data_IF_215071272068
#
_entry.id   IF_215071272068
#
_cell.length_a   1.000
_cell.length_b   1.000
_cell.length_c   1.000
_cell.angle_alpha   90.00
_cell.angle_beta   90.00
_cell.angle_gamma   90.00
#
_symmetry.space_group_name_H-M   'P 1'
#
loop_
_entity.id
_entity.type
_entity.pdbx_description
1 polymer ?
#
# COMPACT_ATOMS: atom_id res chain seq x y z
N UNK A 1 -31.79 -54.22 -1.60
CA UNK A 1 -32.04 -52.42 -2.46
C UNK A 1 -31.48 -51.45 -1.54
N UNK A 2 -30.56 -52.38 -0.40
CA UNK A 2 -30.10 -50.95 0.18
C UNK A 2 -28.19 -50.84 0.46
N UNK A 3 -27.54 -51.96 -0.60
CA UNK A 3 -25.71 -52.22 -0.97
C UNK A 3 -25.70 -51.12 -2.36
N UNK A 4 -26.99 -51.11 -3.27
CA UNK A 4 -26.54 -50.46 -4.08
C UNK A 4 -25.98 -48.96 -4.23
N UNK A 5 -26.81 -48.24 -3.68
CA UNK A 5 -26.98 -46.53 -2.92
C UNK A 5 -25.71 -46.51 -2.30
N UNK A 6 -25.19 -47.08 -1.32
CA UNK A 6 -24.10 -46.88 -0.91
C UNK A 6 -22.63 -47.05 -1.68
N UNK A 7 -22.21 -47.74 -3.26
CA UNK A 7 -20.80 -47.73 -3.82
C UNK A 7 -21.23 -46.78 -4.77
N UNK A 8 -22.17 -46.39 -5.13
CA UNK A 8 -22.44 -45.09 -5.67
C UNK A 8 -21.91 -44.05 -5.21
N UNK A 9 -22.37 -43.35 -4.42
CA UNK A 9 -21.97 -42.37 -3.48
C UNK A 9 -20.18 -42.17 -2.90
N UNK A 10 -20.13 -43.35 -2.78
CA UNK A 10 -18.52 -43.40 -2.51
C UNK A 10 -17.73 -43.12 -3.39
N UNK A 11 -18.11 -43.58 -4.81
CA UNK A 11 -17.42 -43.26 -6.02
C UNK A 11 -17.28 -42.17 -6.62
N UNK A 12 -18.75 -41.20 -5.95
CA UNK A 12 -18.52 -39.74 -6.74
C UNK A 12 -17.96 -39.28 -5.66
N UNK A 13 -17.36 -39.38 -4.27
CA UNK A 13 -16.85 -38.56 -3.44
C UNK A 13 -15.55 -38.67 -3.53
N UNK A 14 -14.68 -40.04 -4.40
CA UNK A 14 -13.70 -40.12 -4.60
C UNK A 14 -13.14 -39.32 -5.67
N UNK A 15 -14.00 -39.56 -7.37
CA UNK A 15 -13.92 -38.57 -8.31
C UNK A 15 -14.09 -37.06 -7.80
N UNK A 16 -14.86 -36.73 -6.97
CA UNK A 16 -14.59 -35.25 -7.08
C UNK A 16 -13.27 -34.82 -6.00
N UNK A 17 -12.98 -36.04 -5.09
CA UNK A 17 -11.61 -35.35 -4.54
C UNK A 17 -10.45 -35.54 -5.49
N UNK A 18 -10.29 -36.59 -6.71
CA UNK A 18 -9.16 -36.47 -7.20
C UNK A 18 -9.24 -35.32 -8.29
N UNK A 19 -10.44 -34.81 -8.54
CA UNK A 19 -10.65 -33.94 -9.70
C UNK A 19 -9.94 -32.47 -8.69
N UNK A 20 -10.33 -31.69 -7.32
CA UNK A 20 -10.06 -30.68 -6.88
C UNK A 20 -8.75 -31.21 -6.28
N UNK A 21 -7.78 -32.34 -5.92
CA UNK A 21 -6.31 -32.42 -6.06
C UNK A 21 -5.93 -32.21 -7.23
N UNK A 22 -6.12 -32.27 -8.60
CA UNK A 22 -5.73 -32.07 -9.67
C UNK A 22 -5.81 -30.55 -10.35
N UNK A 23 -6.76 -30.26 -9.71
CA UNK A 23 -7.04 -28.49 -10.07
C UNK A 23 -6.24 -28.20 -9.40
N UNK A 24 -5.42 -28.36 -8.01
CA UNK A 24 -4.73 -27.79 -6.97
C UNK A 24 -3.18 -27.62 -7.39
N UNK A 25 -3.47 -28.99 -8.09
CA UNK A 25 -1.94 -29.48 -8.58
C UNK A 25 -1.61 -29.06 -10.02
N UNK A 26 -2.23 -28.50 -11.03
CA UNK A 26 -2.43 -27.60 -11.84
C UNK A 26 -2.17 -26.12 -11.48
N UNK A 27 -2.89 -25.68 -10.40
CA UNK A 27 -2.91 -24.50 -10.26
C UNK A 27 -0.87 -24.15 -9.51
N UNK A 28 -0.82 -25.07 -8.50
CA UNK A 28 0.69 -25.12 -8.23
C UNK A 28 1.72 -25.15 -9.13
N UNK A 29 1.33 -25.81 -10.02
CA UNK A 29 2.71 -26.14 -11.27
C UNK A 29 2.63 -25.06 -12.43
N UNK A 30 1.35 -24.13 -12.21
CA UNK A 30 1.58 -22.99 -13.24
C UNK A 30 2.18 -21.69 -12.16
N UNK A 31 1.81 -21.97 -10.82
CA UNK A 31 2.64 -20.74 -10.15
C UNK A 31 4.14 -21.02 -10.29
N UNK A 32 5.11 -22.41 -9.93
CA UNK A 32 5.72 -22.95 -10.27
C UNK A 32 6.55 -22.57 -11.38
N UNK A 33 5.74 -22.62 -12.39
CA UNK A 33 6.15 -22.38 -13.85
C UNK A 33 6.45 -20.83 -14.02
N UNK A 34 5.40 -19.47 -13.80
CA UNK A 34 5.71 -18.66 -13.78
C UNK A 34 6.60 -18.25 -12.68
N UNK A 35 7.37 -18.31 -11.41
CA UNK A 35 7.78 -18.79 -11.03
C UNK A 35 9.47 -18.70 -11.17
N UNK A 36 9.30 -19.86 -12.30
CA UNK A 36 10.43 -20.12 -13.19
C UNK A 36 11.02 -19.39 -14.42
N UNK A 37 9.88 -18.54 -14.71
CA UNK A 37 10.03 -18.11 -16.00
C UNK A 37 10.37 -16.56 -16.33
N UNK A 38 10.37 -16.62 -14.64
CA UNK A 38 10.82 -14.43 -13.63
C UNK A 38 12.49 -14.70 -13.65
N UNK A 39 12.83 -15.90 -13.65
CA UNK A 39 14.25 -15.74 -13.77
C UNK A 39 15.18 -15.90 -14.59
N UNK A 40 14.63 -15.09 -15.72
CA UNK A 40 15.17 -14.53 -16.38
C UNK A 40 16.27 -13.18 -15.50
N UNK A 41 17.41 -13.56 -15.39
CA UNK A 41 18.44 -12.48 -14.22
C UNK A 41 17.50 -11.15 -15.54
N UNK A 42 17.25 -10.28 -15.01
CA UNK A 42 17.49 -9.06 -15.28
C UNK A 42 19.13 -8.82 -14.39
N UNK A 43 20.15 -9.07 -15.35
CA UNK A 43 21.48 -8.33 -14.07
C UNK A 43 21.02 -7.10 -13.68
N UNK A 44 20.46 -7.14 -12.24
CA UNK A 44 20.36 -6.01 -11.80
C UNK A 44 22.12 -5.61 -12.11
N UNK A 45 21.83 -4.61 -12.47
CA UNK A 45 23.55 -3.71 -13.09
C UNK A 45 23.63 -3.01 -11.71
N UNK A 46 24.65 -3.41 -10.92
CA UNK A 46 24.70 -3.15 -9.42
C UNK A 46 24.79 -1.06 -9.48
N UNK A 47 24.42 -0.80 -8.87
CA UNK A 47 23.94 0.61 -9.07
C UNK A 47 24.96 1.47 -9.30
N UNK A 48 25.17 1.67 -10.68
CA UNK A 48 26.49 2.26 -11.07
C UNK A 48 26.89 3.47 -10.39
N UNK A 49 25.73 4.32 -9.82
CA UNK A 49 26.32 5.71 -9.35
C UNK A 49 24.91 5.72 -8.22
N UNK A 50 25.40 5.81 -6.84
CA UNK A 50 24.42 6.56 -5.97
C UNK A 50 24.50 8.19 -6.00
N UNK A 51 23.59 9.12 -5.73
CA UNK A 51 23.31 10.00 -5.57
C UNK A 51 23.72 10.61 -4.47
N UNK A 52 24.13 11.16 -4.29
CA UNK A 52 24.28 12.32 -2.82
C UNK A 52 23.39 12.90 -2.63
N UNK A 53 22.24 13.18 -1.45
CA UNK A 53 21.46 14.13 -1.57
C UNK A 53 21.60 14.52 -0.20
N UNK A 54 21.19 15.72 -0.19
CA UNK A 54 21.14 16.45 1.63
C UNK A 54 19.79 15.94 1.94
N UNK A 55 19.80 15.47 3.44
CA UNK A 55 18.04 15.35 3.74
C UNK A 55 18.82 15.85 5.53
N UNK A 56 18.10 16.95 5.62
CA UNK A 56 17.92 17.38 7.00
C UNK A 56 16.94 16.83 7.69
N UNK A 57 17.50 15.95 8.85
CA UNK A 57 16.50 15.57 9.87
C UNK A 57 16.94 16.70 10.56
N UNK A 58 15.80 17.75 11.20
CA UNK A 58 15.46 18.71 12.45
C UNK A 58 16.96 19.16 13.33
N UNK A 59 18.09 18.78 13.25
CA UNK A 59 18.72 19.32 14.16
C UNK A 59 20.11 18.62 13.09
N UNK A 60 20.09 17.90 12.80
CA UNK A 60 21.68 17.34 11.99
C UNK A 60 21.01 17.01 10.51
N UNK A 61 22.24 17.78 9.79
CA UNK A 61 22.17 17.38 8.18
C UNK A 61 23.06 16.03 7.82
N UNK A 62 22.07 14.77 6.92
CA UNK A 62 22.87 13.62 6.98
C UNK A 62 22.96 13.99 5.11
N UNK A 63 24.31 13.53 5.35
CA UNK A 63 24.50 13.05 3.61
C UNK A 63 23.46 11.64 3.20
N UNK A 64 23.44 11.42 2.23
CA UNK A 64 22.48 9.89 2.00
C UNK A 64 22.75 9.72 0.75
N UNK A 65 23.04 8.07 0.42
CA UNK A 65 22.87 7.91 -0.91
C UNK A 65 21.96 7.34 -1.21
N UNK A 66 21.53 7.56 -2.28
CA UNK A 66 20.38 7.47 -3.25
C UNK A 66 20.42 6.46 -4.43
N UNK A 67 19.74 5.76 -4.63
CA UNK A 67 19.82 4.71 -5.97
C UNK A 67 19.58 5.81 -7.09
N UNK A 68 20.11 5.73 -8.35
CA UNK A 68 20.04 6.91 -9.23
C UNK A 68 18.94 6.30 -10.07
N UNK A 69 18.83 5.12 -10.34
CA UNK A 69 17.99 4.10 -10.78
C UNK A 69 16.10 4.55 -10.30
N UNK A 70 15.81 4.99 -9.65
CA UNK A 70 14.63 5.47 -9.00
C UNK A 70 14.60 6.45 -9.38
N UNK A 71 12.95 7.12 -10.14
CA UNK A 71 12.71 8.63 -10.02
C UNK A 71 12.99 9.67 -8.91
N UNK A 72 13.68 10.55 -9.11
CA UNK A 72 13.54 11.77 -8.14
C UNK A 72 12.51 12.60 -8.64
N UNK A 73 11.95 12.95 -7.46
CA UNK A 73 11.41 14.19 -7.94
C UNK A 73 11.96 15.83 -8.15
N UNK A 74 11.17 16.68 -9.19
CA UNK A 74 11.92 18.16 -9.21
C UNK A 74 11.08 18.93 -8.88
N UNK A 75 10.06 18.94 -7.99
CA UNK A 75 9.41 20.23 -7.15
C UNK A 75 10.19 21.24 -6.39
N UNK A 76 10.09 22.08 -7.07
CA UNK A 76 10.36 23.37 -6.39
C UNK A 76 10.44 24.20 -4.84
N UNK A 77 10.98 24.02 -4.18
CA UNK A 77 10.42 24.19 -2.75
C UNK A 77 9.99 25.18 -2.42
N UNK A 78 10.72 26.38 -3.25
CA UNK A 78 10.45 28.17 -2.71
C UNK A 78 8.99 28.29 -3.22
N UNK A 79 8.03 27.40 -3.88
CA UNK A 79 6.94 27.80 -5.04
C UNK A 79 5.82 27.00 -3.17
N UNK A 80 6.47 26.46 -2.26
CA UNK A 80 5.67 25.51 -1.98
C UNK A 80 5.42 27.27 -0.45
N UNK A 81 3.96 27.26 -0.15
CA UNK A 81 3.64 27.80 1.73
C UNK A 81 1.89 27.37 1.75
N UNK A 82 1.88 27.85 2.86
CA UNK A 82 1.03 27.32 3.68
C UNK A 82 -0.17 28.92 3.43
N UNK A 83 -1.55 28.42 3.29
CA UNK A 83 -2.43 29.63 3.79
C UNK A 83 -3.18 29.66 4.85
N UNK A 84 -3.59 30.81 5.20
CA UNK A 84 -4.22 31.17 6.07
C UNK A 84 -5.06 30.37 6.74
N UNK A 85 -5.32 29.08 6.56
CA UNK A 85 -6.45 28.16 6.68
C UNK A 85 -5.23 27.27 7.43
N UNK A 86 -3.91 27.09 7.15
CA UNK A 86 -3.02 26.33 7.17
C UNK A 86 -2.55 25.18 6.21
N UNK A 87 -3.36 25.12 5.05
CA UNK A 87 -3.58 24.66 3.66
C UNK A 87 -2.10 24.76 2.98
N UNK A 88 -1.09 23.71 2.34
CA UNK A 88 0.10 23.61 1.65
C UNK A 88 -0.74 24.40 0.26
N UNK A 89 -0.33 25.03 -0.40
CA UNK A 89 -0.41 25.92 -1.24
C UNK A 89 1.02 25.24 -2.62
N UNK A 90 0.75 25.28 -3.51
CA UNK A 90 2.41 25.29 -4.87
C UNK A 90 2.00 26.10 -6.07
N UNK A 91 2.06 27.27 -5.82
CA UNK A 91 2.40 28.47 -7.03
C UNK A 91 3.22 29.28 -7.61
N UNK A 92 3.51 28.89 -8.70
CA UNK A 92 4.45 29.52 -9.30
C UNK A 92 5.46 28.55 -10.49
N UNK A 93 4.81 27.04 -10.68
CA UNK A 93 4.90 26.31 -11.59
C UNK A 93 3.41 25.80 -11.87
N UNK A 94 3.36 25.73 -13.10
CA UNK A 94 2.32 24.94 -13.60
C UNK A 94 2.34 23.46 -14.07
N UNK A 95 3.35 23.07 -13.57
CA UNK A 95 4.07 21.73 -14.20
C UNK A 95 2.89 20.55 -13.41
N UNK A 96 2.61 21.20 -12.00
CA UNK A 96 2.16 20.43 -10.92
C UNK A 96 0.64 21.45 -10.60
N UNK A 97 -0.23 20.45 -9.54
CA UNK A 97 -1.41 20.84 -9.37
C UNK A 97 -1.73 20.26 -7.49
N UNK A 98 -1.44 21.41 -6.92
CA UNK A 98 -1.41 20.81 -5.50
C UNK A 98 -3.06 20.29 -4.99
N UNK A 99 -3.37 19.68 -4.25
CA UNK A 99 -4.95 19.08 -3.80
C UNK A 99 -4.63 19.03 -2.42
N UNK A 100 -5.88 18.84 -1.25
CA UNK A 100 -5.73 18.98 -0.04
C UNK A 100 -6.47 18.18 0.01
N UNK A 101 -6.59 16.58 1.08
CA UNK A 101 -6.99 15.89 1.38
C UNK A 101 -6.59 15.10 2.74
N UNK A 102 -7.45 14.71 3.88
CA UNK A 102 -7.24 13.48 4.71
C UNK A 102 -7.09 12.23 4.62
N UNK A 103 -6.56 11.50 5.35
CA UNK A 103 -7.14 10.02 6.00
C UNK A 103 -7.82 10.24 6.92
N UNK A 104 -8.53 8.83 7.56
CA UNK A 104 -9.42 8.72 8.41
C UNK A 104 -9.65 7.13 8.54
N UNK A 105 -9.76 6.94 9.45
CA UNK A 105 -10.10 4.89 9.82
C UNK A 105 -11.52 5.19 11.04
N UNK A 106 -11.41 4.17 11.20
CA UNK A 106 -12.71 4.62 12.40
C UNK A 106 -12.93 4.82 13.61
N UNK A 107 -11.28 5.33 14.19
CA UNK A 107 -10.74 6.02 15.32
C UNK A 107 -11.85 7.47 14.83
N UNK A 108 -11.78 8.18 14.04
CA UNK A 108 -12.46 9.59 13.16
C UNK A 108 -14.16 9.33 14.06
N UNK A 109 -14.48 8.17 14.22
CA UNK A 109 -15.95 7.92 14.59
C UNK A 109 -16.85 8.29 12.81
N UNK A 110 -17.87 9.22 13.32
CA UNK A 110 -19.11 9.29 12.46
C UNK A 110 -18.33 10.95 12.06
N UNK A 111 -18.43 10.95 10.92
CA UNK A 111 -17.97 12.07 10.15
C UNK A 111 -18.92 12.96 9.06
N UNK A 112 -18.38 14.61 9.21
CA UNK A 112 -19.77 14.75 8.23
C UNK A 112 -18.90 15.51 7.36
N UNK A 113 -19.42 14.71 5.68
CA UNK A 113 -18.16 14.51 4.73
C UNK A 113 -18.72 16.20 3.85
N UNK A 114 -20.09 16.46 4.33
CA UNK A 114 -20.74 18.01 3.46
C UNK A 114 -19.39 18.88 4.04
N UNK A 115 -19.38 18.91 5.35
CA UNK A 115 -18.54 19.81 6.17
C UNK A 115 -17.09 19.52 5.46
N UNK A 116 -16.52 18.18 5.55
CA UNK A 116 -15.06 18.15 4.72
C UNK A 116 -14.66 19.22 3.46
N UNK A 117 -15.77 18.56 2.17
CA UNK A 117 -16.00 18.81 1.13
C UNK A 117 -15.91 20.73 1.01
N UNK A 118 -16.94 21.28 2.55
CA UNK A 118 -16.72 22.85 2.01
C UNK A 118 -16.10 23.11 2.82
N UNK A 119 -15.10 22.58 3.23
CA UNK A 119 -13.43 23.12 3.83
C UNK A 119 -12.60 23.23 2.62
N UNK A 120 -13.23 22.67 1.71
CA UNK A 120 -12.15 22.78 0.90
C UNK A 120 -11.37 21.16 0.52
N UNK A 121 -11.12 20.22 0.96
CA UNK A 121 -10.75 19.10 0.76
C UNK A 121 -11.15 18.56 -0.65
N UNK A 122 -10.42 17.67 -1.09
CA UNK A 122 -10.52 17.35 -2.34
C UNK A 122 -10.78 15.45 -2.52
N UNK A 123 -9.65 14.84 -1.30
CA UNK A 123 -9.65 13.73 -1.31
C UNK A 123 -9.76 13.20 -0.22
N UNK A 124 -9.94 12.08 0.18
CA UNK A 124 -9.41 11.07 1.31
C UNK A 124 -9.28 9.70 0.73
N UNK A 125 -8.16 9.43 1.90
CA UNK A 125 -7.85 8.12 1.89
C UNK A 125 -8.37 7.17 3.40
N UNK A 126 -9.14 6.01 2.88
CA UNK A 126 -10.22 5.30 4.65
C UNK A 126 -9.37 4.03 3.99
N UNK A 127 -8.84 4.08 5.49
CA UNK A 127 -8.40 2.77 6.08
C UNK A 127 -9.22 1.39 5.92
N UNK A 128 -9.12 0.80 5.05
CA UNK A 128 -9.64 -0.54 4.76
C UNK A 128 -9.82 -1.23 6.02
N UNK A 129 -8.08 -1.64 6.86
CA UNK A 129 -7.97 -2.33 7.71
C UNK A 129 -6.60 -2.27 8.27
N UNK A 130 -6.67 -3.27 9.09
CA UNK A 130 -5.20 -3.47 9.68
C UNK A 130 -4.80 -4.93 9.80
N UNK A 131 -3.83 -4.88 10.06
CA UNK A 131 -3.32 -5.84 10.73
C UNK A 131 -2.52 -5.57 12.15
N UNK A 132 -3.18 -6.66 13.56
CA UNK A 132 -2.44 -6.22 14.84
C UNK A 132 -1.19 -6.84 14.58
N UNK A 133 -0.74 -5.53 15.67
CA UNK A 133 1.19 -5.76 16.51
C UNK A 133 1.33 -7.02 16.63
N UNK A 134 0.37 -7.56 17.68
CA UNK A 134 1.48 -8.88 18.21
C UNK A 134 0.57 -10.24 17.92
N UNK A 135 -0.52 -10.16 17.62
CA UNK A 135 -1.18 -11.78 16.87
C UNK A 135 -1.01 -11.87 15.18
N UNK A 136 -1.06 -10.26 14.45
CA UNK A 136 -0.78 -10.47 13.18
C UNK A 136 -2.36 -11.02 12.75
N UNK A 137 -3.41 -10.70 13.41
CA UNK A 137 -4.72 -11.06 13.36
C UNK A 137 -5.18 -9.98 12.36
N UNK A 138 -5.91 -10.20 10.57
CA UNK A 138 -6.10 -9.28 10.07
C UNK A 138 -7.61 -8.64 9.90
N UNK A 139 -7.75 -7.49 10.66
CA UNK A 139 -8.86 -6.77 11.00
C UNK A 139 -9.28 -6.00 10.06
N UNK A 140 -10.66 -5.96 9.36
CA UNK A 140 -11.20 -4.89 8.46
C UNK A 140 -11.54 -3.85 9.03
N UNK A 141 -11.23 -2.65 8.92
CA UNK A 141 -11.91 -1.24 9.54
C UNK A 141 -13.62 -1.53 9.54
N UNK A 142 -14.36 -0.75 10.62
CA UNK A 142 -15.36 -1.27 11.05
C UNK A 142 -16.45 -0.18 9.73
N UNK A 143 -15.70 0.66 9.75
CA UNK A 143 -16.52 2.05 9.02
C UNK A 143 -15.91 2.51 7.73
N UNK A 144 -15.06 1.09 6.76
CA UNK A 144 -14.61 1.41 5.82
C UNK A 144 -15.62 1.36 5.01
N UNK A 145 -16.18 0.97 4.86
CA UNK A 145 -17.91 0.86 3.87
C UNK A 145 -17.69 1.91 3.53
N UNK A 146 -18.40 2.41 5.01
CA UNK A 146 -19.10 3.64 5.41
C UNK A 146 -18.69 4.83 4.82
N UNK A 147 -17.62 5.09 5.40
CA UNK A 147 -16.39 6.18 4.75
C UNK A 147 -16.40 6.53 3.51
N UNK A 148 -15.99 5.21 2.83
CA UNK A 148 -15.75 5.48 1.30
C UNK A 148 -17.14 5.52 0.64
N UNK A 149 -18.20 5.26 0.75
CA UNK A 149 -19.22 5.48 0.34
C UNK A 149 -20.02 7.09 0.59
N UNK A 150 -20.33 7.64 1.58
CA UNK A 150 -20.50 9.11 2.42
C UNK A 150 -19.33 9.97 1.34
N UNK A 151 -17.86 9.85 1.54
CA UNK A 151 -16.74 10.59 1.00
C UNK A 151 -16.83 10.58 -0.50
N UNK A 152 -17.03 9.91 -1.03
CA UNK A 152 -17.52 9.84 -2.69
C UNK A 152 -18.89 10.60 -2.89
N UNK A 153 -19.93 10.26 -2.10
CA UNK A 153 -21.82 11.28 -2.40
C UNK A 153 -21.35 12.72 -2.09
N UNK A 154 -19.74 12.77 -0.76
CA UNK A 154 -19.91 14.14 -0.73
C UNK A 154 -18.95 14.65 -1.93
N UNK A 155 -18.77 14.30 -2.92
CA UNK A 155 -17.76 14.67 -4.05
C UNK A 155 -16.53 14.73 -3.57
N UNK A 156 -15.70 14.06 -2.93
CA UNK A 156 -14.32 13.62 -2.51
C UNK A 156 -13.72 12.51 -3.49
N UNK A 157 -12.47 12.29 -4.01
CA UNK A 157 -12.06 11.49 -4.53
C UNK A 157 -11.71 10.37 -3.43
N UNK A 158 -11.30 9.20 -3.72
CA UNK A 158 -11.58 8.09 -2.87
C UNK A 158 -10.10 7.18 -2.39
N UNK A 159 -9.43 7.11 -2.09
CA UNK A 159 -8.44 6.23 -2.10
C UNK A 159 -8.64 5.28 -0.81
N UNK A 160 -7.80 4.02 -0.55
CA UNK A 160 -7.96 3.25 0.42
C UNK A 160 -6.48 2.58 1.04
N UNK A 161 -6.62 3.01 2.14
CA UNK A 161 -4.94 2.31 2.93
C UNK A 161 -5.19 1.10 3.71
N UNK A 162 -4.03 0.16 4.12
CA UNK A 162 -4.11 -0.86 5.20
C UNK A 162 -2.94 -0.73 5.64
N UNK A 163 -2.98 -0.35 7.58
CA UNK A 163 -2.29 -0.12 8.23
C UNK A 163 -1.77 -1.39 8.44
N UNK A 164 -0.22 -2.10 7.50
CA UNK A 164 0.29 -3.48 7.44
C UNK A 164 1.18 -3.46 9.02
N UNK A 165 1.11 -4.65 9.60
CA UNK A 165 1.87 -5.40 10.41
C UNK A 165 2.58 -6.69 9.62
N UNK A 166 2.30 -7.00 7.99
CA UNK A 166 3.23 -8.05 7.51
C UNK A 166 4.55 -8.30 8.07
N UNK A 167 4.79 -9.45 8.27
CA UNK A 167 6.19 -9.71 8.68
C UNK A 167 6.33 -11.41 6.94
N UNK A 168 5.24 -11.64 6.11
CA UNK A 168 6.14 -12.01 4.98
C UNK A 168 5.17 -11.53 3.70
N UNK A 169 5.14 -11.82 2.52
CA UNK A 169 4.93 -11.51 1.28
C UNK A 169 3.33 -12.55 1.16
N UNK A 170 3.73 -13.22 1.96
CA UNK A 170 1.70 -13.88 1.60
C UNK A 170 1.02 -13.09 2.71
N UNK A 171 1.10 -12.57 4.12
CA UNK A 171 0.17 -11.69 4.52
C UNK A 171 0.30 -10.45 4.08
N UNK A 172 1.16 -9.74 3.43
CA UNK A 172 1.23 -8.38 2.54
C UNK A 172 -0.06 -8.56 1.55
N UNK A 173 -0.28 -10.08 0.74
CA UNK A 173 -1.34 -10.34 -0.08
C UNK A 173 -2.15 -10.46 0.17
N UNK A 174 -2.39 -10.60 1.69
CA UNK A 174 -3.68 -11.11 2.26
C UNK A 174 -4.51 -9.79 2.81
N UNK A 175 -3.40 -8.16 2.88
CA UNK A 175 -3.91 -7.14 3.29
C UNK A 175 -4.19 -6.52 1.86
N UNK A 176 -3.38 -6.99 0.97
CA UNK A 176 -4.24 -6.35 -0.62
C UNK A 176 -5.57 -6.78 -0.92
N UNK A 177 -5.45 -8.00 -0.80
CA UNK A 177 -7.06 -8.96 -0.70
C UNK A 177 -8.07 -8.25 0.31
N UNK A 178 -7.63 -7.80 1.25
CA UNK A 178 -8.93 -7.06 2.27
C UNK A 178 -9.06 -5.44 1.96
N UNK A 179 -8.08 -4.43 1.03
CA UNK A 179 -8.40 -3.51 0.60
C UNK A 179 -9.25 -3.51 -0.92
N UNK A 180 -8.91 -4.74 -1.72
CA UNK A 180 -9.92 -5.40 -2.46
C UNK A 180 -11.52 -5.58 -2.18
N UNK A 181 -11.44 -6.24 -1.21
CA UNK A 181 -13.11 -6.64 -0.84
C UNK A 181 -13.40 -5.60 -0.26
N UNK A 182 -12.79 -4.53 0.50
CA UNK A 182 -13.43 -3.64 0.95
C UNK A 182 -14.00 -2.63 0.06
N UNK A 183 -13.26 -2.41 -1.04
CA UNK A 183 -13.81 -1.68 -2.40
C UNK A 183 -14.77 -2.25 -3.24
N UNK A 184 -14.43 -3.43 -3.70
CA UNK A 184 -15.90 -4.26 -3.87
C UNK A 184 -17.23 -4.34 -3.24
N UNK A 185 -17.04 -4.52 -2.02
CA UNK A 185 -18.04 -4.35 -1.07
C UNK A 185 -18.42 -2.94 -1.35
N UNK A 186 -17.90 -2.14 -1.39
CA UNK A 186 -18.31 -0.46 -1.22
C UNK A 186 -19.47 0.06 -2.49
N UNK A 187 -18.90 -0.95 -3.39
CA UNK A 187 -19.69 -0.62 -5.00
C UNK A 187 -19.50 0.78 -5.27
N UNK A 188 -17.89 1.21 -4.77
CA UNK A 188 -17.48 2.91 -5.36
C UNK A 188 -16.41 2.55 -6.21
N UNK A 189 -16.47 3.43 -7.24
CA UNK A 189 -15.32 4.03 -8.01
C UNK A 189 -14.25 3.96 -7.35
N UNK A 190 -12.99 3.94 -7.24
CA UNK A 190 -12.09 4.18 -6.11
C UNK A 190 -10.94 4.80 -7.53
N UNK A 191 -10.45 6.42 -7.15
CA UNK A 191 -10.26 6.98 -8.33
C UNK A 191 -8.77 7.75 -7.98
N UNK A 192 -8.63 6.69 -6.16
CA UNK A 192 -7.03 7.36 -5.93
C UNK A 192 -6.35 5.64 -5.59
N UNK A 193 -4.98 6.25 -5.44
CA UNK A 193 -3.83 4.90 -4.91
C UNK A 193 -5.18 3.99 -4.24
N UNK A 194 -4.28 2.75 -4.25
CA UNK A 194 -4.05 1.58 -2.98
C UNK A 194 -2.69 1.72 -2.22
N UNK A 195 -3.00 2.07 -0.88
CA UNK A 195 -1.78 2.31 -0.20
C UNK A 195 -1.53 1.00 0.70
N UNK A 196 -0.16 0.40 0.94
CA UNK A 196 0.84 -0.32 2.12
C UNK A 196 1.14 0.84 2.73
N UNK A 197 0.74 0.49 3.77
CA UNK A 197 1.01 1.33 4.98
C UNK A 197 1.96 0.44 6.20
N UNK A 198 2.99 0.15 5.83
CA UNK A 198 4.06 -0.28 6.90
C UNK A 198 4.70 0.51 7.36
N UNK A 199 4.18 0.30 9.27
CA UNK A 199 4.77 1.04 9.62
C UNK A 199 5.87 0.78 10.99
N UNK A 200 7.37 0.72 11.25
CA UNK A 200 8.09 0.19 12.54
C UNK A 200 7.53 1.34 12.92
N UNK A 201 7.21 0.49 14.55
CA UNK A 201 6.60 1.30 16.13
C UNK A 201 7.81 0.98 16.59
N UNK A 202 8.20 2.13 17.23
CA UNK A 202 9.39 2.38 17.98
C UNK A 202 8.92 2.54 19.35
N UNK A 203 8.01 2.56 19.97
CA UNK A 203 7.38 2.90 21.05
C UNK A 203 6.76 1.85 21.40
N UNK A 204 6.46 0.45 20.91
CA UNK A 204 5.50 -0.96 21.17
C UNK A 204 6.83 -1.98 20.43
N UNK A 205 6.75 -2.79 20.82
CA UNK A 205 6.78 -4.48 20.56
C UNK A 205 6.33 -4.96 19.83
N UNK A 206 6.22 -4.48 17.82
CA UNK A 206 5.65 -4.47 17.15
C UNK A 206 5.91 -5.85 15.79
N UNK A 207 5.27 -6.86 15.85
CA UNK A 207 5.87 -8.01 14.94
C UNK A 207 6.67 -7.95 13.76
N UNK A 208 6.76 -6.25 13.20
CA UNK A 208 7.32 -6.15 11.73
C UNK A 208 8.56 -5.17 12.22
N UNK A 209 9.20 -5.18 13.36
CA UNK A 209 10.06 -4.47 14.34
C UNK A 209 11.26 -5.20 13.64
N UNK A 210 11.12 -6.47 13.84
CA UNK A 210 11.88 -7.72 13.64
C UNK A 210 12.02 -8.62 11.94
N UNK A 211 11.83 -8.30 10.68
CA UNK A 211 11.84 -8.38 9.65
C UNK A 211 13.32 -7.71 9.67
N UNK A 212 13.88 -8.47 8.31
CA UNK A 212 14.74 -7.57 7.16
C UNK A 212 14.13 -6.95 6.40
N UNK A 213 15.24 -5.49 5.99
CA UNK A 213 15.02 -4.44 5.22
C UNK A 213 14.62 -5.39 3.55
N UNK A 214 15.10 -6.47 3.64
CA UNK A 214 14.68 -6.91 2.23
C UNK A 214 13.63 -7.51 2.32
N UNK A 215 13.32 -8.53 3.02
CA UNK A 215 11.52 -9.04 3.80
C UNK A 215 10.73 -7.81 3.56
N UNK A 216 10.71 -6.33 4.31
CA UNK A 216 10.54 -5.28 4.53
C UNK A 216 9.77 -5.18 2.68
N UNK A 217 10.80 -5.08 2.21
CA UNK A 217 10.53 -4.36 0.69
C UNK A 217 9.83 -5.71 -0.24
N UNK A 218 9.83 -7.02 0.02
CA UNK A 218 9.63 -7.91 -0.46
C UNK A 218 8.39 -8.01 -0.36
N UNK A 219 7.53 -7.26 0.76
CA UNK A 219 6.09 -7.43 1.46
C UNK A 219 5.71 -6.21 0.39
N UNK A 220 6.63 -5.13 -0.04
CA UNK A 220 5.61 -3.87 -0.15
C UNK A 220 5.44 -4.39 -1.76
N UNK A 221 6.48 -4.76 -2.64
CA UNK A 221 6.57 -5.61 -3.71
C UNK A 221 4.85 -6.45 -3.68
N UNK A 222 5.25 -7.62 -3.40
CA UNK A 222 4.25 -8.27 -3.45
C UNK A 222 2.72 -7.81 -2.97
N UNK A 223 2.51 -6.91 -2.14
CA UNK A 223 0.77 -6.08 -2.14
C UNK A 223 1.08 -5.03 -3.51
N UNK A 224 1.96 -4.63 -3.52
CA UNK A 224 2.00 -3.74 -5.08
C UNK A 224 1.70 -4.56 -6.31
N UNK A 225 2.19 -5.47 -6.43
CA UNK A 225 1.98 -6.48 -7.57
C UNK A 225 0.49 -6.62 -7.27
N UNK A 226 -0.05 -7.46 -6.59
CA UNK A 226 -1.67 -7.71 -6.30
C UNK A 226 -2.41 -6.43 -6.66
N UNK A 227 -2.02 -5.71 -5.99
CA UNK A 227 -2.62 -3.94 -6.51
C UNK A 227 -3.09 -4.05 -7.72
N UNK A 228 -2.19 -3.86 -8.17
CA UNK A 228 -2.04 -3.79 -9.92
C UNK A 228 -2.46 -4.81 -10.82
N UNK A 229 -2.52 -5.81 -10.80
CA UNK A 229 -2.69 -6.90 -11.04
C UNK A 229 -4.54 -6.48 -11.06
N UNK A 230 -4.95 -6.23 -10.10
CA UNK A 230 -6.59 -5.76 -9.90
C UNK A 230 -6.92 -4.64 -10.77
N UNK A 231 -6.10 -4.23 -11.00
CA UNK A 231 -6.69 -3.05 -11.89
C UNK A 231 -6.27 -1.31 -11.28
N UNK A 232 -6.13 -1.75 -10.35
CA UNK A 232 -5.40 -0.04 -9.40
C UNK A 232 -3.97 0.10 -8.87
N UNK A 233 -3.87 1.44 -8.95
CA UNK A 233 -3.11 2.04 -8.71
C UNK A 233 -2.39 2.02 -7.17
N UNK A 234 -1.02 1.70 -7.11
CA UNK A 234 -0.58 0.82 -5.99
C UNK A 234 0.19 1.80 -5.35
N UNK A 235 0.63 2.01 -3.98
CA UNK A 235 1.04 3.26 -3.36
C UNK A 235 1.59 2.74 -2.11
N UNK A 236 2.31 2.99 -1.43
CA UNK A 236 3.41 2.98 -0.52
C UNK A 236 3.50 4.12 0.51
N UNK A 237 3.43 3.81 2.18
CA UNK A 237 3.24 5.04 2.66
C UNK A 237 4.72 4.57 3.69
N UNK A 238 5.58 6.03 3.29
CA UNK A 238 6.61 5.96 3.61
C UNK A 238 7.27 7.01 4.48
N UNK A 239 8.27 7.44 5.50
CA UNK A 239 9.22 8.50 5.70
C UNK A 239 10.65 8.55 5.59
N UNK A 240 11.38 9.51 5.81
CA UNK A 240 13.16 9.68 5.62
C UNK A 240 13.50 8.67 6.01
N UNK A 241 13.66 7.83 6.53
CA UNK A 241 14.24 6.89 7.37
C UNK A 241 13.96 5.39 6.89
N UNK A 242 12.42 5.14 6.67
CA UNK A 242 12.16 4.12 5.85
C UNK A 242 12.87 3.99 4.15
N UNK A 243 12.62 5.48 3.67
CA UNK A 243 13.65 5.04 2.25
C UNK A 243 14.63 5.09 1.94
N UNK A 244 15.32 5.61 2.92
CA UNK A 244 16.92 5.98 3.23
C UNK A 244 17.61 4.32 4.14
N UNK A 245 16.91 3.61 4.52
CA UNK A 245 17.49 2.66 5.07
C UNK A 245 16.69 1.59 5.52
N UNK A 246 15.64 0.91 5.07
CA UNK A 246 14.70 -0.25 4.91
C UNK A 246 14.56 -0.75 3.88
N UNK A 247 13.74 0.50 2.88
CA UNK A 247 12.90 -0.09 1.48
C UNK A 247 14.16 0.27 0.33
N UNK A 248 14.25 -1.13 -0.54
CA UNK A 248 15.14 -0.79 -1.83
C UNK A 248 14.17 -0.41 -2.71
N UNK A 249 14.07 1.44 -2.77
CA UNK A 249 12.82 1.60 -3.44
C UNK A 249 13.16 1.65 -5.07
N UNK A 250 14.20 1.11 -5.52
CA UNK A 250 14.52 0.57 -7.11
C UNK A 250 13.70 -0.63 -7.40
N UNK A 251 13.16 -1.50 -6.48
CA UNK A 251 12.00 -2.03 -6.85
C UNK A 251 10.79 -1.98 -6.65
N UNK A 252 10.52 -0.61 -6.71
CA UNK A 252 9.22 0.30 -6.13
C UNK A 252 8.92 1.28 -7.38
N UNK A 253 9.28 1.16 -8.04
CA UNK A 253 8.98 2.15 -9.29
C UNK A 253 7.82 2.84 -10.20
N UNK A 254 6.95 1.17 -9.88
CA UNK A 254 5.93 1.32 -10.17
C UNK A 254 4.56 2.17 -8.99
N UNK A 255 5.31 2.04 -7.98
CA UNK A 255 4.78 2.72 -6.16
C UNK A 255 4.61 3.98 -6.33
N UNK A 256 3.31 5.04 -5.71
CA UNK A 256 3.05 6.44 -5.50
C UNK A 256 3.63 6.07 -4.48
N UNK A 257 4.16 7.45 -4.15
CA UNK A 257 4.57 7.59 -2.53
C UNK A 257 3.37 8.46 -2.19
N UNK A 258 3.49 7.93 -0.63
CA UNK A 258 2.86 8.45 0.07
C UNK A 258 3.79 9.07 1.33
N UNK A 259 4.83 10.15 1.00
CA UNK A 259 5.33 9.98 2.01
C UNK A 259 4.94 11.28 3.39
N UNK A 260 5.16 10.55 4.34
CA UNK A 260 5.06 11.30 5.97
C UNK A 260 6.29 12.56 6.13
N UNK A 261 5.97 13.39 6.56
CA UNK A 261 6.50 14.88 6.84
C UNK A 261 5.88 15.61 8.09
N UNK A 262 6.24 15.89 8.85
CA UNK A 262 5.78 16.83 10.09
C UNK A 262 6.49 17.83 9.85
N UNK A 263 7.64 18.11 9.21
CA UNK A 263 8.31 19.61 8.70
C UNK A 263 7.92 20.54 8.03
N UNK A 264 8.26 21.97 7.63
CA UNK A 264 8.14 22.97 6.66
C UNK A 264 8.02 22.33 5.40
N UNK A 265 9.09 21.88 4.85
CA UNK A 265 9.68 21.32 3.63
C UNK A 265 9.61 19.93 3.30
N UNK A 266 8.98 18.65 2.63
CA UNK A 266 9.13 17.42 2.48
C UNK A 266 10.89 17.12 1.91
N UNK A 267 10.92 15.84 3.41
CA UNK A 267 12.74 15.89 2.68
C UNK A 267 12.70 15.06 1.96
N UNK A 268 11.75 13.89 1.06
CA UNK A 268 11.81 12.86 0.58
C UNK A 268 12.69 13.20 -0.78
N UNK A 269 13.44 12.77 -1.24
CA UNK A 269 14.22 12.14 -2.60
C UNK A 269 13.11 12.29 -3.76
N UNK A 270 12.34 11.60 -3.69
CA UNK A 270 11.01 10.66 -4.51
C UNK A 270 10.06 11.15 -5.13
#
# INVERSE_FOLDING_TARGET
>A
GVSAAKTEKAANEDSAKKDSQKEKAKEEASEKEAAKKDNSKKEISSPTKLQKKYISAWEDWHMRDFPVNFPLHNYNWKYLSYDESGKLRYEGDEKYTIRNGIDVSEFQGAIDWKKVKKAGYDFVFVRAGHRTMHTGDLQRDNRAIKNIRRAKKAGLDVGVYVFSQAVSETEAREEAQLCLDVIKKSGVEITLPVVFDPEIQTEYIARINYISGEQFTDNAVAFCKKIEKAGFTPAIYTNCSTETDILDMSRLDNAVIWYADYGIIPESPY
#
